data_IF_644718097590
#
_entry.id   IF_644718097590
#
_cell.length_a   1.000
_cell.length_b   1.000
_cell.length_c   1.000
_cell.angle_alpha   90.00
_cell.angle_beta   90.00
_cell.angle_gamma   90.00
#
_symmetry.space_group_name_H-M   'P 1'
#
loop_
_entity.id
_entity.type
_entity.pdbx_description
1 polymer ?
#
# COMPACT_ATOMS: atom_id res chain seq x y z
N UNK A 1 5.36 -40.06 -26.72
CA UNK A 1 4.41 -39.47 -26.88
C UNK A 1 3.15 -40.28 -26.70
N UNK A 2 2.04 -39.61 -25.99
CA UNK A 2 1.48 -38.30 -25.62
C UNK A 2 0.91 -38.30 -23.82
N UNK A 3 0.59 -37.02 -23.70
CA UNK A 3 0.59 -35.37 -23.67
C UNK A 3 0.62 -34.81 -22.03
N UNK A 4 1.10 -34.02 -22.03
CA UNK A 4 0.60 -33.09 -21.35
C UNK A 4 -0.33 -32.96 -19.70
N UNK A 5 0.27 -31.90 -18.59
CA UNK A 5 0.34 -30.23 -18.53
C UNK A 5 0.23 -30.27 -17.11
N UNK A 6 1.05 -29.21 -16.50
CA UNK A 6 0.76 -27.96 -16.43
C UNK A 6 -0.04 -27.72 -15.73
N UNK A 7 -0.29 -27.14 -14.15
CA UNK A 7 0.05 -26.19 -13.28
C UNK A 7 -0.35 -25.83 -11.93
N UNK A 8 0.92 -26.01 -11.28
CA UNK A 8 0.81 -24.45 -10.43
C UNK A 8 -0.34 -23.60 -9.81
N UNK A 9 -0.43 -23.97 -8.77
CA UNK A 9 -1.45 -22.53 -8.07
C UNK A 9 -1.14 -22.44 -6.61
N UNK A 10 0.36 -21.63 -6.68
CA UNK A 10 0.61 -20.51 -6.44
C UNK A 10 -0.25 -19.66 -4.89
N UNK A 11 0.83 -19.72 -4.09
CA UNK A 11 0.08 -19.50 -2.60
C UNK A 11 -0.48 -18.46 -2.61
N UNK A 12 -1.63 -17.91 -1.97
CA UNK A 12 -2.37 -17.04 -1.37
C UNK A 12 -1.01 -16.00 -1.38
N UNK A 13 -0.53 -15.16 -2.08
CA UNK A 13 -0.17 -13.92 -2.12
C UNK A 13 -1.05 -13.20 -0.93
N UNK A 14 -0.21 -13.00 0.55
CA UNK A 14 -0.22 -12.02 1.21
C UNK A 14 0.39 -11.10 0.57
N UNK A 15 -0.36 -10.06 0.21
CA UNK A 15 0.00 -8.84 -0.42
C UNK A 15 0.95 -8.42 0.91
N UNK A 16 2.39 -8.83 0.22
CA UNK A 16 3.61 -8.03 1.55
C UNK A 16 3.06 -6.85 1.40
N UNK A 17 2.60 -6.41 2.11
CA UNK A 17 2.65 -5.06 3.13
C UNK A 17 4.25 -4.42 2.26
N UNK A 18 4.47 -3.66 1.91
CA UNK A 18 6.22 -3.88 1.09
C UNK A 18 6.52 -3.10 2.61
N UNK A 19 7.21 -3.65 3.29
CA UNK A 19 7.64 -3.17 4.16
C UNK A 19 8.72 -2.21 3.44
N UNK A 20 8.18 -1.25 4.10
CA UNK A 20 9.22 0.05 3.19
C UNK A 20 10.61 -0.38 3.49
N UNK A 21 11.12 -0.77 3.28
CA UNK A 21 12.88 -1.01 3.21
C UNK A 21 13.44 0.55 3.34
N UNK A 22 12.60 0.96 4.60
CA UNK A 22 13.67 2.47 5.13
C UNK A 22 14.98 2.07 5.12
N UNK A 23 15.80 1.94 3.93
CA UNK A 23 16.88 2.08 4.06
C UNK A 23 17.17 2.93 3.26
N UNK A 24 16.17 4.28 2.56
CA UNK A 24 16.52 5.33 1.88
C UNK A 24 16.74 6.35 3.57
N UNK A 25 18.04 7.03 3.36
CA UNK A 25 19.15 7.58 4.29
C UNK A 25 17.65 8.84 4.63
N UNK A 26 17.12 8.42 5.80
CA UNK A 26 16.84 9.65 6.49
C UNK A 26 17.15 10.71 7.29
N UNK A 27 16.62 12.03 6.59
CA UNK A 27 17.33 13.16 6.86
C UNK A 27 16.73 13.65 8.29
N UNK A 28 18.23 14.02 8.96
CA UNK A 28 17.94 14.99 10.22
C UNK A 28 17.40 16.45 9.92
N UNK A 29 16.35 16.66 10.73
CA UNK A 29 15.52 18.37 10.22
C UNK A 29 16.81 19.33 10.51
N UNK A 30 17.74 19.16 11.07
CA UNK A 30 18.81 20.24 10.54
C UNK A 30 19.06 20.23 9.25
N UNK A 31 20.03 18.97 9.06
CA UNK A 31 20.47 18.83 7.58
C UNK A 31 19.56 18.99 6.88
N UNK A 32 18.22 19.02 7.14
CA UNK A 32 17.06 18.80 5.83
C UNK A 32 16.50 20.31 5.38
N UNK A 33 16.36 21.15 6.86
CA UNK A 33 16.57 22.69 6.50
C UNK A 33 17.55 23.22 5.95
N UNK A 34 19.06 22.76 5.79
CA UNK A 34 20.05 23.32 5.36
C UNK A 34 20.36 22.56 4.00
N UNK A 35 19.67 21.98 3.70
CA UNK A 35 19.49 20.83 2.02
C UNK A 35 18.51 20.86 1.42
N UNK A 36 17.77 21.76 2.01
CA UNK A 36 15.90 21.35 1.83
C UNK A 36 15.43 21.34 0.39
N UNK A 37 16.36 22.48 -0.89
CA UNK A 37 16.44 22.02 -2.28
C UNK A 37 16.04 21.15 -2.63
N UNK A 38 17.38 20.17 -2.16
CA UNK A 38 18.22 19.15 -2.25
C UNK A 38 16.76 17.93 -2.05
N UNK A 39 16.68 18.08 -0.89
CA UNK A 39 15.43 16.80 -0.41
C UNK A 39 14.06 17.36 -1.19
N UNK A 40 13.76 18.44 -1.38
CA UNK A 40 12.72 18.74 -2.39
C UNK A 40 12.79 17.94 -3.65
N UNK A 41 13.90 18.40 -3.96
CA UNK A 41 14.47 17.67 -5.61
C UNK A 41 14.18 15.89 -5.37
N UNK A 42 14.38 15.29 -4.45
CA UNK A 42 14.67 13.98 -4.08
C UNK A 42 12.95 13.31 -4.05
N UNK A 43 12.09 14.01 -3.28
CA UNK A 43 11.06 14.21 -2.78
C UNK A 43 9.80 13.69 -4.38
N UNK A 44 10.62 14.54 -5.43
CA UNK A 44 9.76 14.52 -6.92
C UNK A 44 10.59 13.21 -7.76
N UNK A 45 11.62 13.70 -7.76
CA UNK A 45 12.26 12.75 -8.66
C UNK A 45 12.90 11.27 -8.13
N UNK A 46 12.67 10.97 -7.19
CA UNK A 46 13.46 9.96 -6.64
C UNK A 46 12.47 8.96 -5.95
N UNK A 47 11.51 9.68 -5.22
CA UNK A 47 10.30 9.68 -4.17
C UNK A 47 10.29 9.90 -2.94
N UNK A 48 9.75 9.02 -1.93
CA UNK A 48 9.18 9.85 -0.34
C UNK A 48 10.35 10.03 0.02
N UNK A 49 10.44 11.20 1.03
CA UNK A 49 12.19 11.66 1.40
C UNK A 49 11.59 11.61 2.96
N UNK A 50 12.06 10.50 4.36
CA UNK A 50 11.91 11.04 5.71
C UNK A 50 12.83 11.48 6.00
N UNK A 51 12.09 12.56 6.76
CA UNK A 51 12.69 13.66 7.72
C UNK A 51 12.71 13.60 9.31
N UNK A 52 13.40 13.31 10.18
CA UNK A 52 12.99 12.68 11.65
C UNK A 52 13.99 14.04 12.61
N UNK A 53 13.16 14.22 13.61
CA UNK A 53 14.33 14.89 14.80
C UNK A 53 14.45 14.22 15.83
N UNK A 54 15.73 14.27 16.09
CA UNK A 54 16.43 13.11 17.04
C UNK A 54 15.71 11.72 16.94
N UNK A 55 15.89 11.40 15.61
CA UNK A 55 15.67 10.09 15.66
C UNK A 55 13.92 9.49 15.94
N UNK A 56 13.33 10.39 16.31
CA UNK A 56 11.47 9.74 17.05
C UNK A 56 10.21 10.13 16.49
N UNK A 57 10.53 11.81 16.31
CA UNK A 57 9.08 12.61 15.17
C UNK A 57 9.60 12.42 13.66
N UNK A 58 8.54 12.13 12.97
CA UNK A 58 9.47 12.14 11.76
C UNK A 58 8.09 12.64 10.83
N UNK A 59 8.38 13.25 9.62
CA UNK A 59 7.24 13.63 8.81
C UNK A 59 7.67 12.95 7.46
N UNK A 60 7.00 12.62 5.91
CA UNK A 60 7.58 12.38 4.68
C UNK A 60 7.20 13.81 4.03
N UNK A 61 8.09 13.96 3.05
CA UNK A 61 7.58 14.79 2.37
C UNK A 61 7.69 13.49 0.56
N UNK A 62 6.40 13.97 0.01
CA UNK A 62 6.33 13.73 -1.26
C UNK A 62 6.07 14.59 -2.08
N UNK A 63 6.04 14.91 -3.24
CA UNK A 63 5.44 15.27 -4.37
C UNK A 63 3.60 15.39 -4.01
N UNK A 64 3.69 16.61 -4.60
CA UNK A 64 2.02 17.05 -5.00
C UNK A 64 1.39 15.99 -5.58
N UNK A 65 1.50 15.77 -6.57
CA UNK A 65 1.37 14.68 -7.61
C UNK A 65 1.28 13.49 -7.04
N UNK A 66 1.90 12.76 -6.33
CA UNK A 66 1.74 11.81 -5.68
C UNK A 66 0.87 11.72 -4.11
N UNK A 67 0.67 12.59 -4.01
CA UNK A 67 -0.21 13.47 -2.15
C UNK A 67 -1.47 13.03 -2.88
N UNK A 68 -2.06 13.77 -4.02
CA UNK A 68 -3.10 13.84 -4.37
C UNK A 68 -3.57 12.18 -5.47
N UNK A 69 -2.70 10.95 -5.56
CA UNK A 69 -3.03 9.81 -5.83
C UNK A 69 -3.60 9.18 -4.77
N UNK A 70 -2.75 9.68 -3.28
CA UNK A 70 -2.79 9.16 -2.24
C UNK A 70 -4.32 9.51 -2.01
N UNK A 71 -4.73 10.40 -1.79
CA UNK A 71 -5.66 11.10 -1.06
C UNK A 71 -6.51 11.87 -1.54
N UNK A 72 -6.57 11.56 -3.11
CA UNK A 72 -7.70 12.06 -3.90
C UNK A 72 -8.51 11.04 -3.73
N UNK A 73 -9.94 11.77 -3.50
CA UNK A 73 -11.10 11.05 -3.57
C UNK A 73 -11.74 11.07 -5.13
N UNK A 74 -10.87 11.27 -5.99
CA UNK A 74 -11.19 10.88 -7.09
C UNK A 74 -10.95 9.48 -7.24
N UNK A 75 -10.24 8.38 -6.67
CA UNK A 75 -10.58 7.50 -6.61
C UNK A 75 -10.98 6.51 -5.36
N UNK A 76 -11.59 7.17 -4.95
CA UNK A 76 -12.65 6.73 -3.76
C UNK A 76 -14.23 6.30 -5.06
N UNK A 77 -14.67 5.17 -4.81
CA UNK A 77 -15.99 4.87 -5.72
C UNK A 77 -17.05 5.45 -4.59
N UNK A 78 -17.95 6.24 -5.51
CA UNK A 78 -19.02 7.20 -4.77
C UNK A 78 -20.19 5.78 -4.13
N UNK A 79 -19.57 4.42 -4.14
CA UNK A 79 -20.50 3.59 -3.53
C UNK A 79 -19.46 2.15 -3.21
N UNK A 80 -20.30 1.76 -2.12
CA UNK A 80 -19.52 0.55 -2.10
C UNK A 80 -19.72 -0.58 -3.81
N UNK A 81 -21.06 -0.31 -4.64
CA UNK A 81 -21.46 -1.46 -5.09
C UNK A 81 -20.30 -0.80 -6.41
N UNK A 82 -19.72 0.55 -6.47
CA UNK A 82 -19.01 1.18 -7.20
C UNK A 82 -17.66 0.53 -7.44
N UNK A 83 -17.33 0.37 -5.90
CA UNK A 83 -16.44 -0.43 -5.82
C UNK A 83 -16.17 -2.21 -6.08
N UNK A 84 -17.17 -2.77 -6.06
CA UNK A 84 -17.10 -3.81 -6.43
C UNK A 84 -17.52 -4.31 -7.67
N UNK A 85 -17.84 -3.16 -9.09
CA UNK A 85 -17.59 -3.43 -10.06
C UNK A 85 -16.48 -3.02 -10.69
N UNK A 86 -16.05 -1.95 -10.14
CA UNK A 86 -14.57 -1.24 -10.70
C UNK A 86 -13.57 -2.41 -10.37
N UNK A 87 -13.61 -2.93 -9.32
CA UNK A 87 -12.02 -3.82 -8.76
C UNK A 87 -11.92 -4.98 -9.72
N UNK A 88 -10.61 -5.13 -10.05
CA UNK A 88 -9.92 -6.04 -10.78
C UNK A 88 -10.19 -7.61 -10.74
N UNK A 89 -10.81 -7.71 -9.38
CA UNK A 89 -11.92 -9.05 -9.12
C UNK A 89 -12.82 -9.09 -9.24
N UNK A 90 -13.58 -8.23 -10.04
CA UNK A 90 -14.88 -8.54 -11.16
C UNK A 90 -14.67 -9.77 -11.48
N UNK A 91 -16.19 -10.52 -11.94
CA UNK A 91 -16.35 -11.86 -12.39
C UNK A 91 -15.71 -12.92 -11.79
N UNK A 92 -15.01 -13.20 -10.67
CA UNK A 92 -14.33 -14.10 -9.85
C UNK A 92 -15.71 -14.81 -9.30
N UNK A 93 -15.45 -16.24 -9.57
CA UNK A 93 -16.40 -16.87 -8.68
C UNK A 93 -15.85 -16.82 -7.41
N UNK A 94 -17.21 -16.32 -6.43
CA UNK A 94 -17.23 -16.39 -5.39
C UNK A 94 -18.18 -17.47 -4.37
N UNK A 95 -17.82 -18.40 -3.71
CA UNK A 95 -18.73 -19.32 -2.89
C UNK A 95 -19.04 -18.07 -1.95
N UNK A 96 -21.07 -17.65 -2.37
CA UNK A 96 -21.92 -17.17 -1.18
C UNK A 96 -22.40 -17.97 -0.39
N UNK A 97 -21.82 -18.90 0.06
CA UNK A 97 -22.58 -19.74 0.57
C UNK A 97 -21.75 -19.42 2.30
N UNK A 98 -23.27 -19.31 3.13
CA UNK A 98 -23.05 -18.62 4.19
C UNK A 98 -22.07 -19.60 4.92
N UNK A 99 -21.59 -19.91 5.56
CA UNK A 99 -20.15 -20.82 6.56
C UNK A 99 -21.35 -20.49 7.74
N UNK A 100 -21.42 -21.85 8.01
CA UNK A 100 -22.14 -21.83 9.63
C UNK A 100 -21.08 -22.06 10.60
N UNK A 101 -20.14 -21.22 11.19
CA UNK A 101 -19.02 -20.72 11.87
C UNK A 101 -20.26 -20.85 13.13
N UNK A 102 -19.94 -21.25 14.09
CA UNK A 102 -20.64 -21.19 15.29
C UNK A 102 -19.58 -19.93 16.23
N UNK A 103 -18.95 -19.66 15.78
CA UNK A 103 -17.74 -18.40 16.15
C UNK A 103 -16.84 -19.12 17.42
N UNK A 104 -15.99 -18.18 17.93
CA UNK A 104 -15.15 -18.38 19.01
C UNK A 104 -16.04 -18.54 20.70
N UNK A 105 -15.40 -20.21 21.60
CA UNK A 105 -16.17 -20.36 22.45
C UNK A 105 -15.79 -19.11 23.56
N UNK A 106 -16.56 -18.50 23.54
CA UNK A 106 -16.44 -17.71 25.45
C UNK A 106 -16.76 -18.48 26.54
N UNK A 107 -16.30 -17.96 27.57
CA UNK A 107 -16.51 -18.36 28.77
C UNK A 107 -17.43 -17.18 29.37
N UNK A 108 -18.60 -17.36 29.55
CA UNK A 108 -19.77 -16.48 29.96
C UNK A 108 -19.70 -16.29 31.58
#
# INVERSE_FOLDING_TARGET
MPKTSKKHGQGVGVRKTRSLKLAEPSWQIQTAKARFSEVFRRARTEGPQLIRRQGKEGVVMISDERYEELVGKSHQPKSIVQFFRESPLVGVDLNLEREKDEGREIEL
#
